data_IF_609625524177
#
_entry.id   IF_609625524177
#
_cell.length_a   1.000
_cell.length_b   1.000
_cell.length_c   1.000
_cell.angle_alpha   90.00
_cell.angle_beta   90.00
_cell.angle_gamma   90.00
#
_symmetry.space_group_name_H-M   'P 1'
#
loop_
_entity.id
_entity.type
_entity.pdbx_description
1 polymer ?
#
# COMPACT_ATOMS: atom_id res chain seq x y z
N UNK A 1 -21.55 -24.53 28.95
CA UNK A 1 -19.71 -23.62 28.81
C UNK A 1 -20.06 -23.04 27.65
N UNK A 2 -19.76 -21.41 27.19
CA UNK A 2 -20.01 -21.05 25.95
C UNK A 2 -19.30 -21.87 25.47
N UNK A 3 -19.51 -21.88 24.02
CA UNK A 3 -18.76 -22.42 22.60
C UNK A 3 -17.55 -21.96 22.46
N UNK A 4 -16.12 -22.17 22.82
CA UNK A 4 -15.11 -21.85 22.28
C UNK A 4 -15.24 -20.89 21.08
N UNK A 5 -15.41 -19.65 21.35
CA UNK A 5 -14.70 -18.42 19.64
C UNK A 5 -13.62 -19.11 19.58
N UNK A 6 -13.62 -19.92 17.94
CA UNK A 6 -12.66 -20.42 17.28
C UNK A 6 -11.32 -19.38 17.43
N UNK A 7 -9.92 -19.41 17.37
CA UNK A 7 -8.86 -18.94 17.59
C UNK A 7 -8.58 -18.62 16.12
N UNK A 8 -9.27 -18.15 15.23
CA UNK A 8 -9.00 -18.29 13.90
C UNK A 8 -7.78 -16.90 13.53
N UNK A 9 -6.96 -17.16 12.77
CA UNK A 9 -5.82 -16.26 12.26
C UNK A 9 -6.35 -15.00 11.34
N UNK A 10 -6.15 -14.10 11.62
CA UNK A 10 -5.87 -12.74 11.26
C UNK A 10 -4.99 -12.62 10.46
N UNK A 11 -5.04 -11.55 9.19
CA UNK A 11 -3.96 -11.05 8.51
C UNK A 11 -3.56 -9.45 9.76
N UNK A 12 -2.54 -9.67 10.10
CA UNK A 12 -1.97 -8.24 10.61
C UNK A 12 -1.02 -7.57 10.21
N UNK A 13 -1.01 -6.49 9.72
CA UNK A 13 -0.02 -5.37 9.32
C UNK A 13 1.15 -5.32 10.23
N UNK A 14 2.52 -5.34 9.52
CA UNK A 14 3.94 -4.81 10.30
C UNK A 14 4.45 -3.71 9.02
N UNK A 15 4.62 -2.78 9.48
CA UNK A 15 4.87 -1.53 8.95
C UNK A 15 6.71 -1.10 9.13
N UNK A 16 7.21 -1.26 8.32
CA UNK A 16 8.53 -0.62 8.30
C UNK A 16 8.54 0.41 7.43
N UNK A 17 9.48 1.78 8.09
CA UNK A 17 9.46 3.24 7.77
C UNK A 17 10.80 3.47 7.82
N UNK A 18 11.68 3.76 6.35
CA UNK A 18 12.65 4.21 6.48
C UNK A 18 12.71 5.61 5.76
N UNK A 19 13.37 6.95 6.71
CA UNK A 19 13.59 8.13 5.98
C UNK A 19 14.51 8.42 5.33
N UNK A 20 14.38 9.28 4.34
CA UNK A 20 15.96 9.80 3.26
C UNK A 20 16.42 10.78 4.53
N UNK A 21 18.03 10.91 4.22
CA UNK A 21 18.92 11.60 4.82
C UNK A 21 18.45 13.31 5.08
N UNK A 22 18.03 14.04 3.93
CA UNK A 22 17.10 14.91 4.03
C UNK A 22 16.07 15.61 5.29
N UNK A 23 15.05 14.34 5.49
CA UNK A 23 14.44 14.17 6.34
C UNK A 23 14.41 13.63 7.96
N UNK A 24 15.62 13.11 8.10
CA UNK A 24 16.42 12.59 9.21
C UNK A 24 16.52 13.13 10.46
N UNK A 25 16.74 14.80 10.16
CA UNK A 25 16.29 15.65 11.32
C UNK A 25 15.19 15.50 12.01
N UNK A 26 14.10 15.00 11.58
CA UNK A 26 12.32 15.39 11.76
C UNK A 26 11.97 13.92 13.12
N UNK A 27 13.40 12.66 12.55
CA UNK A 27 13.13 11.65 13.82
C UNK A 27 14.36 11.21 14.00
N UNK A 28 14.64 11.13 15.27
CA UNK A 28 15.93 10.04 15.61
C UNK A 28 15.82 8.51 15.74
N UNK A 29 14.38 8.38 15.45
CA UNK A 29 13.84 6.86 15.85
C UNK A 29 13.64 5.93 14.60
N UNK A 30 13.50 6.49 13.41
CA UNK A 30 13.17 5.68 12.06
C UNK A 30 14.58 5.93 11.74
N UNK A 31 14.54 4.35 10.47
CA UNK A 31 16.21 4.23 10.13
C UNK A 31 16.24 5.18 9.49
N UNK A 32 17.71 5.23 9.16
CA UNK A 32 17.73 6.61 8.07
C UNK A 32 18.73 5.83 6.64
N UNK A 33 18.40 5.84 5.75
CA UNK A 33 19.08 5.48 4.69
C UNK A 33 20.15 6.71 4.12
N UNK A 34 20.91 6.14 5.25
CA UNK A 34 22.56 7.13 5.21
C UNK A 34 23.06 6.21 3.94
N UNK A 35 24.42 6.94 3.31
CA UNK A 35 25.15 6.50 2.29
C UNK A 35 24.49 5.86 1.24
N UNK A 36 23.08 6.31 0.02
CA UNK A 36 23.22 5.86 -0.48
C UNK A 36 23.39 6.56 -1.79
N UNK A 37 25.09 5.86 -1.99
CA UNK A 37 25.76 6.86 -2.62
C UNK A 37 25.41 6.75 -3.79
N UNK A 38 24.54 5.64 -4.56
CA UNK A 38 23.68 5.36 -5.76
C UNK A 38 22.77 5.22 -5.43
N UNK A 39 21.17 6.12 -5.40
CA UNK A 39 19.81 5.91 -5.88
C UNK A 39 20.13 6.31 -7.45
N UNK A 40 20.20 5.33 -8.26
CA UNK A 40 20.15 5.89 -9.55
C UNK A 40 19.02 5.87 -10.37
N UNK A 41 18.16 7.10 -10.15
CA UNK A 41 17.64 8.44 -11.06
C UNK A 41 18.81 8.05 -12.57
N UNK A 42 17.65 7.41 -13.36
CA UNK A 42 18.82 7.65 -15.09
C UNK A 42 18.33 9.02 -15.44
N UNK A 43 18.78 10.43 -14.53
CA UNK A 43 19.13 11.74 -15.51
C UNK A 43 19.52 11.43 -16.93
N UNK A 44 19.01 12.04 -18.02
CA UNK A 44 20.04 12.27 -18.85
C UNK A 44 20.65 13.00 -19.05
N UNK A 45 21.94 12.73 -20.08
CA UNK A 45 22.83 14.12 -20.46
C UNK A 45 22.58 15.16 -20.89
N UNK A 46 22.99 16.31 -20.26
CA UNK A 46 22.75 17.39 -21.20
C UNK A 46 23.22 17.89 -22.08
N UNK A 47 22.79 17.67 -23.66
CA UNK A 47 22.28 18.59 -24.77
C UNK A 47 23.64 18.69 -25.67
N UNK A 48 23.56 17.83 -26.98
CA UNK A 48 22.87 18.99 -28.02
C UNK A 48 21.59 18.84 -27.86
N UNK A 49 20.46 19.74 -27.96
CA UNK A 49 19.54 20.13 -27.40
C UNK A 49 18.91 19.13 -28.17
N UNK A 50 17.63 18.70 -27.55
CA UNK A 50 16.23 19.13 -26.71
C UNK A 50 15.67 18.73 -25.71
N UNK A 51 14.55 19.30 -25.00
CA UNK A 51 14.42 19.40 -23.36
C UNK A 51 13.13 18.52 -23.46
N UNK A 52 13.43 17.54 -22.37
CA UNK A 52 12.52 16.78 -21.29
C UNK A 52 13.14 15.82 -20.40
N UNK A 53 12.81 15.10 -19.37
CA UNK A 53 13.47 15.63 -18.23
C UNK A 53 12.99 14.23 -17.55
N UNK A 54 14.37 13.59 -16.89
CA UNK A 54 13.64 12.33 -16.00
C UNK A 54 13.45 11.08 -15.91
N UNK A 55 14.57 9.91 -16.56
CA UNK A 55 14.42 8.56 -15.66
C UNK A 55 13.63 7.50 -14.86
N UNK A 56 13.81 6.70 -15.26
CA UNK A 56 13.81 4.81 -15.09
C UNK A 56 14.12 4.52 -13.61
N UNK A 57 13.42 3.77 -13.03
CA UNK A 57 13.71 2.86 -12.27
C UNK A 57 13.97 1.51 -11.53
N UNK A 58 14.91 0.90 -10.47
CA UNK A 58 15.62 -0.71 -11.08
C UNK A 58 15.39 -0.72 -10.01
N UNK A 59 14.50 -1.84 -9.61
CA UNK A 59 14.77 -3.08 -8.02
C UNK A 59 14.61 -4.61 -8.83
N UNK A 60 15.71 -4.96 -9.04
CA UNK A 60 15.17 -6.43 -9.09
C UNK A 60 15.34 -7.28 -8.56
N UNK A 61 14.24 -8.26 -7.65
CA UNK A 61 14.85 -9.80 -6.90
C UNK A 61 14.84 -10.94 -8.11
N UNK A 62 16.42 -11.10 -8.58
CA UNK A 62 17.01 -12.39 -8.96
C UNK A 62 17.68 -11.66 -10.02
N UNK A 63 18.80 -12.44 -10.62
CA UNK A 63 20.24 -12.23 -11.21
C UNK A 63 19.97 -11.53 -12.80
N UNK A 64 18.99 -11.57 -12.89
CA UNK A 64 18.83 -10.76 -14.45
C UNK A 64 18.06 -9.09 -13.96
N UNK A 65 18.89 -8.00 -14.74
CA UNK A 65 18.69 -6.60 -15.14
C UNK A 65 17.30 -6.65 -15.59
N UNK A 66 16.59 -5.51 -16.03
CA UNK A 66 16.40 -3.95 -16.02
C UNK A 66 15.08 -3.41 -15.55
N UNK A 67 14.86 -2.40 -15.62
CA UNK A 67 14.05 -1.12 -14.93
C UNK A 67 12.88 -0.89 -15.87
N UNK A 68 11.69 -1.90 -15.63
CA UNK A 68 10.44 -1.49 -16.39
C UNK A 68 11.03 -1.89 -17.57
N UNK A 69 11.49 -3.37 -17.52
CA UNK A 69 11.71 -3.58 -19.13
C UNK A 69 10.94 -4.57 -19.06
N UNK A 70 9.91 -4.56 -20.65
CA UNK A 70 8.74 -5.74 -20.88
C UNK A 70 9.71 -6.73 -22.23
N UNK A 71 10.24 -7.82 -21.39
CA UNK A 71 11.24 -8.95 -22.11
C UNK A 71 9.86 -9.62 -22.98
N UNK A 72 9.35 -9.11 -24.11
CA UNK A 72 8.51 -9.84 -24.94
C UNK A 72 8.90 -10.60 -26.35
N UNK A 73 9.36 -11.44 -26.67
CA UNK A 73 9.58 -12.31 -27.82
C UNK A 73 11.07 -11.96 -28.17
N UNK A 74 12.06 -11.52 -26.95
CA UNK A 74 13.33 -11.29 -27.23
C UNK A 74 13.58 -9.76 -27.89
N UNK A 75 12.33 -8.89 -27.59
CA UNK A 75 12.10 -7.35 -27.48
C UNK A 75 11.93 -6.70 -26.02
N UNK A 76 12.83 -6.08 -25.89
CA UNK A 76 12.56 -5.55 -25.16
C UNK A 76 12.49 -4.00 -25.19
N UNK A 77 10.80 -3.47 -24.61
CA UNK A 77 10.36 -2.23 -24.88
C UNK A 77 10.71 -0.79 -23.64
N UNK A 78 11.15 0.07 -24.12
CA UNK A 78 11.37 1.55 -23.14
C UNK A 78 10.27 2.54 -23.47
N UNK A 79 9.52 2.64 -22.75
CA UNK A 79 8.99 4.05 -22.49
C UNK A 79 9.84 5.35 -22.28
N UNK A 80 9.46 6.38 -22.79
CA UNK A 80 10.52 7.40 -22.61
C UNK A 80 10.04 8.93 -22.78
N UNK A 81 10.10 10.24 -22.65
CA UNK A 81 9.25 11.60 -22.68
C UNK A 81 9.06 11.50 -24.47
N UNK A 82 10.09 11.03 -25.38
CA UNK A 82 9.84 11.23 -26.92
C UNK A 82 9.25 10.06 -27.56
N UNK A 83 8.95 8.75 -26.62
CA UNK A 83 8.24 7.89 -27.66
C UNK A 83 8.41 6.73 -26.52
N UNK A 84 7.93 5.45 -27.59
CA UNK A 84 7.87 4.22 -26.98
C UNK A 84 9.28 3.58 -28.31
N UNK A 85 10.03 2.89 -27.78
CA UNK A 85 11.41 2.06 -28.43
C UNK A 85 11.23 1.00 -27.99
N UNK A 86 12.18 0.35 -28.95
CA UNK A 86 12.74 -1.10 -28.64
C UNK A 86 14.11 -1.66 -28.95
N UNK A 87 14.17 -2.57 -27.94
CA UNK A 87 15.98 -3.27 -28.30
C UNK A 87 15.43 -4.56 -28.44
N UNK A 88 15.84 -5.01 -29.97
CA UNK A 88 15.82 -6.15 -30.51
C UNK A 88 16.66 -7.07 -29.67
N UNK A 89 16.77 -8.13 -28.71
CA UNK A 89 17.37 -8.75 -28.07
C UNK A 89 18.27 -9.58 -28.45
N UNK A 90 18.51 -10.26 -30.21
CA UNK A 90 18.58 -10.77 -30.55
C UNK A 90 19.85 -10.43 -31.59
N UNK A 91 19.32 -8.93 -32.07
CA UNK A 91 20.73 -7.97 -32.50
C UNK A 91 21.32 -7.25 -31.76
N UNK A 92 20.72 -6.50 -30.94
CA UNK A 92 21.01 -5.76 -29.88
C UNK A 92 20.51 -4.45 -31.04
N UNK A 93 19.65 -4.64 -31.90
CA UNK A 93 19.38 -3.05 -31.87
C UNK A 93 18.34 -2.45 -31.97
N UNK A 94 18.24 -1.12 -31.44
CA UNK A 94 17.49 -0.56 -31.26
C UNK A 94 16.48 0.41 -32.34
N UNK A 95 15.25 0.03 -32.00
CA UNK A 95 14.43 0.72 -33.15
C UNK A 95 13.48 2.14 -32.29
N UNK A 96 13.97 2.99 -32.70
CA UNK A 96 13.01 4.26 -32.59
C UNK A 96 12.21 4.24 -32.54
N UNK A 97 10.86 4.88 -31.78
CA UNK A 97 9.51 5.46 -32.18
C UNK A 97 8.58 4.38 -32.69
N UNK A 98 8.26 2.79 -31.98
CA UNK A 98 7.88 1.78 -32.35
C UNK A 98 6.18 2.65 -32.93
N UNK A 99 6.06 1.79 -34.11
CA UNK A 99 4.74 2.16 -34.65
C UNK A 99 4.05 4.07 -34.49
N UNK A 100 5.50 4.71 -34.39
CA UNK A 100 5.65 5.97 -35.09
C UNK A 100 5.15 7.19 -33.34
N UNK A 101 5.11 6.52 -32.42
CA UNK A 101 4.45 6.89 -31.53
C UNK A 101 5.85 7.33 -30.23
N UNK A 102 5.63 8.73 -31.01
CA UNK A 102 6.91 10.12 -30.81
C UNK A 102 6.13 10.90 -29.63
N UNK A 103 5.30 10.30 -28.81
CA UNK A 103 4.85 10.80 -27.77
C UNK A 103 4.97 10.42 -26.41
N UNK A 104 5.39 11.61 -24.88
CA UNK A 104 5.55 10.75 -23.85
C UNK A 104 4.63 9.51 -23.88
N UNK A 105 5.48 8.62 -23.27
CA UNK A 105 4.70 7.78 -22.79
C UNK A 105 4.98 7.25 -21.39
N UNK A 106 4.51 7.83 -20.60
CA UNK A 106 4.39 7.14 -19.10
C UNK A 106 4.40 5.62 -18.32
N UNK A 107 3.85 4.99 -19.03
CA UNK A 107 3.51 3.74 -18.37
C UNK A 107 3.91 2.41 -19.60
N UNK A 108 4.27 1.35 -18.97
CA UNK A 108 4.24 0.26 -20.21
C UNK A 108 3.04 -1.06 -19.28
N UNK A 109 2.75 -1.86 -19.85
CA UNK A 109 2.21 -3.11 -19.49
C UNK A 109 2.28 -4.34 -20.39
N UNK A 110 2.25 -6.01 -19.82
CA UNK A 110 1.86 -6.98 -21.18
C UNK A 110 0.83 -7.49 -20.68
N UNK A 111 0.43 -8.90 -21.13
CA UNK A 111 0.17 -10.15 -21.02
C UNK A 111 0.38 -11.06 -21.99
N UNK A 112 1.30 -11.79 -20.88
CA UNK A 112 1.77 -13.12 -21.95
C UNK A 112 0.74 -14.17 -22.08
N UNK A 113 -0.86 -13.85 -21.51
CA UNK A 113 -1.75 -14.89 -21.99
C UNK A 113 -2.77 -14.20 -22.78
N UNK A 114 -2.67 -12.83 -22.99
CA UNK A 114 -2.91 -12.52 -24.44
C UNK A 114 -2.08 -11.96 -25.30
N UNK A 115 -1.06 -12.28 -25.38
CA UNK A 115 0.12 -11.95 -26.32
C UNK A 115 -0.32 -10.16 -26.46
N UNK A 116 -0.43 -9.40 -25.49
CA UNK A 116 -0.47 -7.94 -26.33
C UNK A 116 0.14 -6.79 -25.26
N UNK A 117 0.84 -6.40 -25.83
CA UNK A 117 1.62 -4.94 -24.75
C UNK A 117 0.44 -3.94 -25.30
N UNK A 118 0.62 -3.14 -24.08
CA UNK A 118 -0.23 -1.99 -23.43
C UNK A 118 1.11 -0.42 -23.47
N UNK A 119 0.96 0.46 -23.88
CA UNK A 119 1.43 1.61 -23.46
C UNK A 119 0.86 2.65 -23.45
N UNK A 120 0.96 3.53 -22.15
CA UNK A 120 -0.11 4.37 -21.89
C UNK A 120 0.75 6.09 -22.04
N UNK A 121 0.19 6.81 -22.41
CA UNK A 121 0.16 8.20 -22.51
C UNK A 121 -0.23 9.48 -22.04
N UNK A 122 -0.28 10.29 -22.11
CA UNK A 122 -1.31 11.36 -21.45
C UNK A 122 -2.75 11.52 -22.09
N UNK A 123 -3.05 11.08 -23.21
CA UNK A 123 -4.56 10.74 -23.62
C UNK A 123 -4.71 9.41 -24.69
N UNK A 124 -3.76 8.78 -24.63
CA UNK A 124 -4.19 7.59 -25.44
C UNK A 124 -3.74 6.32 -24.57
N UNK A 125 -4.49 5.51 -24.70
CA UNK A 125 -3.61 3.93 -24.66
C UNK A 125 -3.71 3.51 -25.72
N UNK A 126 -2.00 2.85 -26.05
CA UNK A 126 -1.73 2.25 -27.02
C UNK A 126 -1.72 0.84 -26.86
N UNK A 127 -2.55 -0.23 -27.91
CA UNK A 127 -2.11 -1.69 -27.55
C UNK A 127 -1.97 -2.60 -28.48
N UNK A 128 -0.99 -3.17 -28.84
CA UNK A 128 -0.48 -4.10 -29.76
C UNK A 128 -0.35 -5.50 -29.38
N UNK A 129 -1.12 -6.25 -30.13
CA UNK A 129 -1.68 -7.71 -29.80
C UNK A 129 -0.84 -8.10 -31.32
N UNK A 130 -0.28 -9.30 -30.58
CA UNK A 130 0.29 -10.08 -31.57
C UNK A 130 -0.02 -11.81 -31.55
N UNK A 131 0.34 -12.41 -32.84
CA UNK A 131 0.19 -13.76 -32.81
C UNK A 131 -1.48 -14.07 -32.69
N UNK A 132 -2.38 -12.92 -33.17
CA UNK A 132 -3.49 -13.12 -33.70
C UNK A 132 -3.82 -12.04 -35.08
N UNK A 133 -4.75 -12.64 -36.21
CA UNK A 133 -4.51 -12.37 -37.69
C UNK A 133 -4.66 -11.00 -38.02
N UNK A 134 -4.32 -9.96 -37.06
CA UNK A 134 -3.89 -8.38 -37.35
C UNK A 134 -2.89 -7.86 -36.35
N UNK A 135 -1.63 -8.24 -36.55
CA UNK A 135 -0.65 -7.73 -36.19
C UNK A 135 -0.50 -6.28 -36.35
N UNK A 136 -0.82 -5.73 -35.10
CA UNK A 136 -0.30 -4.19 -35.34
C UNK A 136 -0.69 -3.41 -33.99
N UNK A 137 0.17 -2.07 -34.16
CA UNK A 137 -0.10 -1.30 -33.21
C UNK A 137 -1.28 -0.66 -33.21
N UNK A 138 -2.46 0.04 -32.64
CA UNK A 138 -3.52 0.81 -32.30
C UNK A 138 -3.60 1.42 -31.00
N UNK A 139 -4.84 3.06 -31.19
CA UNK A 139 -4.41 3.70 -29.95
C UNK A 139 -6.38 3.55 -29.98
N UNK A 140 -6.31 3.73 -28.30
CA UNK A 140 -7.78 3.86 -28.18
C UNK A 140 -7.94 5.32 -27.49
N UNK A 141 -8.19 5.93 -27.17
CA UNK A 141 -9.20 7.35 -26.23
C UNK A 141 -10.46 7.70 -26.52
N UNK A 142 -11.33 7.23 -25.01
CA UNK A 142 -12.05 7.64 -24.69
C UNK A 142 -12.35 8.28 -23.98
N UNK A 143 -13.44 9.67 -23.92
CA UNK A 143 -13.84 10.79 -23.54
C UNK A 143 -14.66 10.18 -22.08
N UNK A 144 -14.37 10.39 -20.66
CA UNK A 144 -14.78 10.12 -19.79
C UNK A 144 -14.24 8.95 -18.94
N UNK A 145 -13.16 7.39 -19.82
CA UNK A 145 -12.42 6.39 -19.23
C UNK A 145 -11.12 6.89 -19.67
N UNK A 146 -10.64 7.00 -20.76
CA UNK A 146 -8.81 7.47 -20.91
C UNK A 146 -8.93 8.91 -21.77
N UNK A 147 -9.35 9.48 -20.73
CA UNK A 147 -9.70 11.14 -20.85
C UNK A 147 -8.27 12.12 -20.03
N UNK A 148 -7.95 11.50 -18.98
CA UNK A 148 -6.98 11.70 -18.37
C UNK A 148 -5.34 11.34 -17.96
N UNK A 149 -4.42 12.20 -18.38
CA UNK A 149 -2.84 11.13 -18.45
C UNK A 149 -2.80 10.03 -17.44
N UNK A 150 -2.67 8.80 -18.46
CA UNK A 150 -2.15 7.71 -17.64
C UNK A 150 -1.03 7.34 -17.07
N UNK A 151 -1.32 7.27 -15.60
CA UNK A 151 0.27 7.34 -14.60
C UNK A 151 0.79 6.21 -14.66
N UNK A 152 0.44 4.93 -14.91
CA UNK A 152 0.62 3.20 -14.46
C UNK A 152 -0.45 2.81 -15.36
N UNK A 153 0.24 1.19 -15.73
CA UNK A 153 -0.76 0.17 -16.09
C UNK A 153 0.08 -1.04 -15.47
N UNK A 154 -0.91 -1.61 -14.88
CA UNK A 154 -0.76 -3.24 -14.79
C UNK A 154 -1.56 -4.52 -15.03
N UNK A 155 -0.77 -4.95 -15.48
CA UNK A 155 -2.03 -6.48 -16.30
C UNK A 155 -1.75 -7.42 -15.25
N UNK A 156 -3.42 -7.61 -14.80
CA UNK A 156 -3.10 -8.95 -13.62
C UNK A 156 -4.11 -10.15 -14.48
N UNK A 157 -2.60 -11.50 -14.79
CA UNK A 157 -2.88 -12.07 -15.58
C UNK A 157 -3.89 -13.11 -15.03
N UNK A 158 -4.02 -13.06 -13.40
CA UNK A 158 -5.13 -14.25 -12.82
C UNK A 158 -6.83 -13.58 -12.95
N UNK A 159 -6.84 -12.34 -12.67
CA UNK A 159 -8.03 -11.48 -13.26
C UNK A 159 -8.32 -11.46 -14.75
N UNK A 160 -7.22 -11.39 -15.38
CA UNK A 160 -7.61 -11.53 -16.70
C UNK A 160 -7.24 -9.89 -17.22
N UNK A 161 -7.33 -8.79 -16.66
CA UNK A 161 -7.22 -7.44 -16.92
C UNK A 161 -6.27 -6.68 -16.76
N UNK A 162 -6.58 -5.52 -17.67
CA UNK A 162 -5.48 -4.76 -17.19
C UNK A 162 -5.96 -3.37 -16.27
N UNK A 163 -5.57 -2.97 -15.63
CA UNK A 163 -5.44 -1.82 -14.61
C UNK A 163 -5.19 -0.80 -15.00
N UNK A 164 -5.35 0.54 -15.10
CA UNK A 164 -4.93 1.64 -15.73
C UNK A 164 -5.67 2.86 -14.58
N UNK A 165 -4.46 3.20 -13.92
CA UNK A 165 -4.55 4.38 -13.17
C UNK A 165 -4.17 5.56 -13.69
N UNK A 166 -5.28 6.52 -13.23
CA UNK A 166 -5.32 7.52 -13.61
C UNK A 166 -5.40 8.66 -12.69
N UNK A 167 -4.87 9.90 -12.56
CA UNK A 167 -5.33 11.53 -11.27
C UNK A 167 -7.00 11.31 -11.12
N UNK A 168 -7.67 10.91 -12.13
CA UNK A 168 -9.07 11.29 -12.02
C UNK A 168 -9.72 9.84 -11.63
N UNK A 169 -8.92 8.50 -11.39
CA UNK A 169 -9.33 7.35 -11.11
C UNK A 169 -9.21 6.38 -11.64
N UNK A 170 -9.63 5.07 -12.00
CA UNK A 170 -9.00 3.80 -12.01
C UNK A 170 -9.89 3.59 -13.44
N UNK A 171 -9.24 3.13 -14.57
CA UNK A 171 -10.10 2.07 -15.68
C UNK A 171 -9.43 0.94 -15.98
N UNK A 172 -10.57 -0.33 -16.16
CA UNK A 172 -10.06 -1.18 -16.34
C UNK A 172 -10.02 -1.62 -17.54
N UNK A 173 -9.69 -2.41 -18.41
CA UNK A 173 -9.67 -3.15 -19.77
C UNK A 173 -9.94 -4.20 -19.81
N UNK A 174 -10.61 -5.16 -20.25
CA UNK A 174 -10.97 -6.56 -20.24
C UNK A 174 -11.26 -7.17 -21.54
N UNK A 175 -10.37 -8.56 -21.29
CA UNK A 175 -10.73 -9.14 -22.99
C UNK A 175 -12.06 -9.70 -23.05
N UNK A 176 -12.20 -9.56 -24.39
CA UNK A 176 -13.62 -10.44 -24.80
C UNK A 176 -13.50 -11.24 -26.30
N UNK A 177 -13.41 -12.69 -25.64
CA UNK A 177 -13.44 -13.30 -27.40
C UNK A 177 -14.27 -13.55 -27.63
N UNK A 178 -14.99 -12.64 -28.87
CA UNK A 178 -16.02 -12.55 -29.86
C UNK A 178 -16.54 -14.32 -29.96
N UNK A 179 -17.22 -14.99 -30.87
CA UNK A 179 -17.87 -16.19 -31.36
C UNK A 179 -17.19 -16.50 -32.86
N UNK A 180 -15.99 -15.44 -33.63
CA UNK A 180 -15.31 -14.75 -34.46
C UNK A 180 -13.94 -15.70 -34.08
N UNK A 181 -13.79 -15.90 -32.85
CA UNK A 181 -12.43 -16.16 -32.55
C UNK A 181 -12.04 -14.78 -32.07
N UNK A 182 -12.14 -13.51 -32.58
CA UNK A 182 -11.35 -12.63 -32.17
C UNK A 182 -11.67 -11.68 -31.04
N UNK A 183 -10.17 -11.12 -30.57
CA UNK A 183 -10.06 -10.70 -29.49
C UNK A 183 -10.42 -8.98 -29.14
N UNK A 184 -11.45 -8.68 -28.56
CA UNK A 184 -11.80 -7.30 -28.26
C UNK A 184 -11.95 -7.00 -27.02
N UNK A 185 -11.36 -5.81 -26.88
CA UNK A 185 -11.17 -4.70 -25.35
C UNK A 185 -12.79 -4.25 -25.16
N UNK A 186 -12.81 -4.48 -23.56
CA UNK A 186 -14.07 -3.64 -23.25
C UNK A 186 -13.42 -2.84 -22.26
N UNK A 187 -13.98 -1.58 -21.65
CA UNK A 187 -13.36 -0.34 -20.81
C UNK A 187 -14.39 -0.77 -19.82
N UNK A 188 -14.19 -0.57 -18.82
CA UNK A 188 -15.30 -0.31 -17.36
C UNK A 188 -14.39 0.51 -16.19
N UNK A 189 -14.88 1.71 -15.85
CA UNK A 189 -14.57 2.92 -14.47
C UNK A 189 -14.74 1.62 -13.92
N UNK A 190 -13.67 1.46 -12.90
CA UNK A 190 -13.76 1.53 -11.62
C UNK A 190 -14.26 2.33 -10.34
N UNK A 191 -13.84 3.04 -10.39
CA UNK A 191 -13.52 4.40 -9.77
C UNK A 191 -13.26 5.99 -9.54
N UNK A 192 -13.37 6.97 -9.66
CA UNK A 192 -13.10 8.28 -10.14
C UNK A 192 -13.77 9.38 -9.85
N UNK A 193 -12.67 10.75 -9.90
CA UNK A 193 -13.43 11.88 -9.42
C UNK A 193 -14.82 12.28 -10.88
N UNK A 194 -15.02 11.65 -11.51
CA UNK A 194 -15.94 11.35 -12.50
C UNK A 194 -17.01 10.68 -12.63
N UNK A 195 -18.35 10.76 -11.39
CA UNK A 195 -19.19 9.90 -11.36
C UNK A 195 -19.89 9.28 -13.06
N UNK A 196 -19.24 8.55 -13.05
CA UNK A 196 -20.26 7.37 -14.36
C UNK A 196 -21.09 6.56 -13.26
N UNK A 197 -22.27 6.85 -13.51
CA UNK A 197 -23.55 6.79 -12.87
C UNK A 197 -24.03 5.08 -13.10
N UNK A 198 -23.01 4.31 -12.97
CA UNK A 198 -23.20 2.68 -12.53
C UNK A 198 -22.12 1.91 -12.12
N UNK A 199 -21.42 2.70 -11.84
CA UNK A 199 -20.29 1.74 -11.26
C UNK A 199 -20.71 1.33 -9.36
N UNK A 200 -21.31 0.86 -9.20
CA UNK A 200 -21.58 0.05 -7.84
C UNK A 200 -20.40 -0.47 -6.88
N UNK A 201 -19.43 -0.67 -7.48
CA UNK A 201 -18.24 -1.28 -6.79
C UNK A 201 -16.87 0.19 -6.10
N UNK A 202 -17.63 0.89 -5.09
CA UNK A 202 -16.96 1.34 -3.86
C UNK A 202 -16.20 2.39 -4.76
N UNK A 203 -16.51 3.51 -3.86
CA UNK A 203 -15.34 4.65 -4.07
C UNK A 203 -14.21 4.99 -3.70
N UNK A 204 -13.49 5.01 -4.60
CA UNK A 204 -12.05 5.24 -4.58
C UNK A 204 -11.45 6.08 -3.63
N UNK A 205 -11.02 5.71 -2.07
CA UNK A 205 -10.75 6.28 -1.18
C UNK A 205 -10.15 7.21 -1.38
N UNK A 206 -8.92 7.29 -2.32
CA UNK A 206 -8.15 8.94 -2.67
C UNK A 206 -8.23 8.72 -3.96
N UNK A 207 -8.30 10.00 -5.34
CA UNK A 207 -7.81 9.88 -6.09
C UNK A 207 -6.20 10.43 -6.21
N UNK A 208 -5.94 10.76 -7.54
CA UNK A 208 -4.62 10.76 -7.93
C UNK A 208 -3.70 9.75 -7.73
N UNK A 209 -4.35 8.58 -8.21
CA UNK A 209 -2.97 7.54 -8.62
C UNK A 209 -1.86 7.29 -8.97
N UNK A 210 -0.70 7.15 -8.99
CA UNK A 210 0.79 7.29 -9.42
C UNK A 210 1.09 6.33 -9.73
N UNK A 211 0.92 4.98 -8.93
CA UNK A 211 1.09 3.78 -9.70
C UNK A 211 0.85 2.79 -9.30
N UNK A 212 0.25 1.55 -9.90
CA UNK A 212 -0.03 0.50 -9.87
C UNK A 212 0.55 -0.87 -9.71
N UNK A 213 0.59 -1.82 -8.76
CA UNK A 213 1.46 -3.16 -9.22
C UNK A 213 0.62 -4.57 -8.81
N UNK A 214 1.07 -5.46 -9.22
CA UNK A 214 0.09 -6.99 -8.49
C UNK A 214 1.32 -7.81 -8.29
N UNK A 215 1.23 -8.67 -7.63
CA UNK A 215 2.31 -9.95 -6.79
C UNK A 215 2.03 -10.80 -8.37
N UNK A 216 3.19 -11.13 -8.21
CA UNK A 216 4.07 -11.79 -9.58
C UNK A 216 4.27 -13.54 -9.37
N UNK A 217 3.15 -13.78 -8.28
CA UNK A 217 3.05 -15.17 -7.78
C UNK A 217 2.64 -16.38 -8.60
N UNK A 218 3.26 -17.27 -8.40
CA UNK A 218 2.91 -18.44 -9.07
C UNK A 218 1.30 -19.12 -8.31
N UNK A 219 1.26 -18.18 -7.47
CA UNK A 219 0.15 -18.61 -6.45
C UNK A 219 -0.93 -17.44 -7.00
N UNK A 220 -2.23 -17.81 -7.47
CA UNK A 220 -3.32 -16.91 -7.96
C UNK A 220 -3.55 -15.97 -6.72
N UNK A 221 -2.96 -14.60 -6.79
CA UNK A 221 -3.52 -13.42 -6.30
C UNK A 221 -3.88 -12.03 -7.02
N UNK A 222 -5.23 -12.26 -6.34
CA UNK A 222 -6.24 -11.06 -7.58
C UNK A 222 -5.90 -10.09 -7.04
N UNK A 223 -5.29 -9.66 -5.78
CA UNK A 223 -5.27 -8.45 -5.19
C UNK A 223 -4.28 -7.32 -6.03
N UNK A 224 -4.42 -6.41 -6.14
CA UNK A 224 -4.08 -5.25 -6.56
C UNK A 224 -3.68 -4.05 -5.84
N UNK A 225 -2.44 -3.76 -5.92
CA UNK A 225 -1.81 -1.93 -4.98
C UNK A 225 -1.71 -1.10 -5.97
N UNK A 226 -2.49 0.02 -5.20
CA UNK A 226 -2.15 1.21 -6.02
C UNK A 226 -1.21 2.24 -4.68
N UNK A 227 -0.27 2.96 -5.27
CA UNK A 227 -0.06 4.12 -4.97
C UNK A 227 -0.66 5.37 -5.23
N UNK A 228 -1.02 6.06 -4.64
CA UNK A 228 -1.18 7.75 -4.42
C UNK A 228 -0.47 9.15 -3.68
N UNK A 229 -0.98 9.87 -4.03
CA UNK A 229 -0.32 11.26 -3.17
C UNK A 229 -0.98 11.47 -2.24
N UNK A 230 -1.64 10.36 -1.56
CA UNK A 230 -1.87 10.20 0.33
C UNK A 230 -1.37 8.84 0.55
N UNK A 231 -0.77 8.01 0.30
CA UNK A 231 0.10 6.84 0.78
C UNK A 231 -0.41 5.67 -0.60
N UNK A 232 -0.67 4.16 0.38
CA UNK A 232 -0.75 3.45 -0.26
C UNK A 232 -2.37 2.53 -0.29
N UNK A 233 -2.94 2.28 -1.13
CA UNK A 233 -4.52 1.49 -1.65
C UNK A 233 -3.92 0.01 -1.62
N UNK A 234 -4.83 -1.45 -1.19
CA UNK A 234 -4.53 -3.01 -1.54
C UNK A 234 -6.54 -2.73 -2.14
N UNK A 235 -6.63 -3.15 -3.04
CA UNK A 235 -7.79 -3.42 -3.65
C UNK A 235 -8.52 -4.91 -3.94
N UNK A 236 -9.42 -5.81 -3.04
CA UNK A 236 -9.32 -7.12 -3.08
C UNK A 236 -10.53 -7.25 -4.04
N UNK A 237 -10.55 -7.60 -4.83
CA UNK A 237 -11.82 -8.02 -6.19
C UNK A 237 -12.58 -9.42 -5.47
N UNK A 238 -12.20 -9.72 -4.72
CA UNK A 238 -12.59 -11.07 -3.78
C UNK A 238 -13.63 -10.78 -3.22
N UNK A 239 -14.04 -9.59 -2.62
CA UNK A 239 -14.75 -8.85 -1.42
C UNK A 239 -15.49 -8.03 -1.91
N UNK A 240 -16.90 -8.52 -1.76
CA UNK A 240 -18.17 -7.80 -2.23
C UNK A 240 -18.38 -6.47 -1.28
N UNK A 241 -17.51 -5.65 0.11
CA UNK A 241 -17.75 -4.97 0.71
C UNK A 241 -17.30 -3.78 0.86
N UNK A 242 -17.76 -2.88 2.13
CA UNK A 242 -16.87 -1.82 2.46
C UNK A 242 -14.78 -2.08 2.71
N UNK A 243 -14.88 -3.13 2.67
CA UNK A 243 -13.52 -4.00 3.15
C UNK A 243 -12.42 -4.68 1.99
N UNK A 244 -13.73 -4.10 0.88
CA UNK A 244 -12.66 -4.59 -0.31
C UNK A 244 -11.59 -3.74 -0.75
N UNK A 245 -11.47 -2.26 0.31
CA UNK A 245 -10.28 -1.35 -0.14
C UNK A 245 -9.47 -1.24 1.66
N UNK A 246 -7.54 -1.24 1.54
CA UNK A 246 -7.58 -0.97 2.59
C UNK A 246 -6.23 0.28 2.32
N UNK A 247 -6.66 1.25 3.42
CA UNK A 247 -5.74 2.00 3.08
C UNK A 247 -4.54 2.09 3.98
N UNK A 248 -3.61 2.17 3.47
CA UNK A 248 -2.16 2.48 3.96
C UNK A 248 -1.51 3.87 4.59
N UNK A 249 -2.18 4.72 5.25
CA UNK A 249 -1.82 6.19 5.09
C UNK A 249 -1.21 6.35 6.55
N UNK A 250 -0.65 7.52 6.64
CA UNK A 250 -0.39 8.24 8.12
C UNK A 250 0.90 7.98 8.68
N UNK A 251 1.56 8.29 9.98
CA UNK A 251 2.75 7.83 10.31
C UNK A 251 2.40 6.08 10.69
N UNK A 252 1.78 5.53 10.87
CA UNK A 252 1.01 4.49 11.04
C UNK A 252 1.48 3.54 10.05
N UNK A 253 1.62 3.67 8.98
CA UNK A 253 1.77 2.68 7.56
C UNK A 253 3.49 3.27 6.70
N UNK A 254 3.33 5.13 6.59
CA UNK A 254 3.93 5.71 5.68
C UNK A 254 4.69 6.67 6.41
N UNK A 255 6.16 6.84 5.44
CA UNK A 255 7.39 8.14 6.36
C UNK A 255 6.78 9.55 6.81
N UNK A 256 5.47 10.16 6.72
CA UNK A 256 4.93 11.00 6.80
C UNK A 256 3.56 11.27 8.34
N UNK A 257 3.94 12.35 8.57
CA UNK A 257 3.10 13.01 9.60
C UNK A 257 1.68 14.00 9.30
N UNK A 258 2.12 14.20 8.47
CA UNK A 258 0.93 14.67 7.45
C UNK A 258 -0.03 14.08 6.36
N UNK A 259 -1.28 14.21 6.01
CA UNK A 259 -1.99 13.51 4.99
C UNK A 259 -1.34 13.44 3.65
N UNK A 260 -0.27 14.06 3.19
CA UNK A 260 0.46 13.78 2.08
C UNK A 260 2.03 13.09 2.19
N UNK A 261 1.34 12.19 1.09
CA UNK A 261 2.92 11.23 0.97
C UNK A 261 2.49 11.00 -0.37
N UNK A 262 3.67 11.31 -1.30
CA UNK A 262 3.47 10.97 -2.79
C UNK A 262 4.27 9.50 -2.87
N UNK A 263 3.25 8.50 -3.16
CA UNK A 263 4.53 7.16 -3.96
C UNK A 263 4.45 7.61 -4.77
N UNK A 264 5.73 7.41 -5.09
CA UNK A 264 6.37 7.28 -6.65
C UNK A 264 6.50 6.19 -7.18
N UNK A 265 6.42 5.04 -6.84
CA UNK A 265 7.13 3.76 -7.22
C UNK A 265 6.24 2.71 -6.53
N UNK A 266 5.86 1.20 -6.45
CA UNK A 266 5.55 0.58 -5.57
C UNK A 266 5.99 -0.92 -6.32
N UNK A 267 6.28 -2.01 -5.24
CA UNK A 267 6.88 -2.98 -6.04
C UNK A 267 5.94 -4.12 -4.54
N UNK A 268 5.31 -5.15 -5.48
CA UNK A 268 4.66 -6.03 -4.62
C UNK A 268 4.94 -7.41 -4.67
N UNK A 269 6.25 -8.14 -3.38
CA UNK A 269 6.24 -8.74 -3.33
C UNK A 269 5.29 -9.91 -3.10
N UNK A 270 5.68 -11.00 -3.79
CA UNK A 270 4.77 -12.46 -3.36
C UNK A 270 5.26 -12.90 -2.49
N UNK A 271 3.47 -13.67 -2.02
CA UNK A 271 3.77 -14.37 -0.28
C UNK A 271 4.85 -15.95 -1.26
N UNK A 272 5.14 -16.17 -0.16
CA UNK A 272 5.98 -17.60 -0.04
C UNK A 272 4.98 -18.50 -0.45
N UNK A 273 5.44 -19.76 -1.11
CA UNK A 273 4.86 -20.52 -1.54
C UNK A 273 3.82 -21.37 -0.42
N UNK A 274 4.91 -21.83 0.62
CA UNK A 274 4.27 -21.84 1.59
C UNK A 274 3.07 -21.26 2.74
N UNK A 275 3.25 -20.33 2.62
CA UNK A 275 2.83 -19.43 3.33
C UNK A 275 1.17 -19.79 3.42
N UNK A 276 0.16 -19.22 4.33
CA UNK A 276 -1.51 -19.34 4.47
C UNK A 276 -2.26 -19.01 3.48
N UNK A 277 -3.25 -19.48 2.74
CA UNK A 277 -3.91 -18.64 1.62
C UNK A 277 -4.03 -17.88 1.41
N UNK A 278 -4.01 -16.91 2.88
CA UNK A 278 -4.80 -15.89 2.93
C UNK A 278 -3.96 -14.85 3.62
N UNK A 279 -2.60 -15.22 3.38
CA UNK A 279 -1.58 -13.89 4.25
C UNK A 279 -1.58 -12.98 2.70
N UNK A 280 -1.19 -11.68 3.14
CA UNK A 280 -1.18 -10.65 2.30
C UNK A 280 0.40 -10.92 1.09
N UNK A 281 0.74 -10.48 0.53
CA UNK A 281 1.77 -10.23 -0.67
C UNK A 281 2.70 -8.96 0.10
N UNK A 282 3.25 -8.62 0.06
CA UNK A 282 4.34 -7.94 0.87
C UNK A 282 3.97 -6.60 0.06
N UNK A 283 4.34 -5.32 0.20
CA UNK A 283 4.32 -3.87 -0.32
C UNK A 283 5.40 -3.25 0.04
N UNK A 284 6.17 -2.87 -0.90
CA UNK A 284 7.51 -2.19 -0.78
C UNK A 284 7.14 -0.44 -1.79
N UNK A 285 6.61 0.50 -0.91
CA UNK A 285 6.18 2.21 -1.59
C UNK A 285 8.00 2.99 -1.39
N UNK A 286 8.13 3.47 -2.53
CA UNK A 286 8.89 4.45 -2.35
C UNK A 286 8.29 5.76 -2.60
N UNK A 287 8.70 6.49 -1.67
CA UNK A 287 7.90 8.07 -1.26
C UNK A 287 8.51 9.09 -1.16
N UNK A 288 7.62 10.42 -1.43
CA UNK A 288 8.78 11.67 -1.12
C UNK A 288 9.34 12.06 -0.14
N UNK A 289 9.03 10.92 0.92
CA UNK A 289 9.45 10.93 2.47
C UNK A 289 10.21 10.14 2.94
N UNK A 290 10.66 9.38 1.94
CA UNK A 290 11.27 7.95 2.61
C UNK A 290 10.64 6.43 1.61
N UNK A 291 11.34 5.40 2.42
CA UNK A 291 10.74 4.06 2.08
C UNK A 291 9.29 3.36 3.02
N UNK A 292 8.33 2.76 2.68
CA UNK A 292 7.34 2.57 3.49
C UNK A 292 7.44 0.71 3.04
N UNK A 293 7.71 -0.14 4.08
CA UNK A 293 7.47 -1.55 3.54
C UNK A 293 6.28 -2.32 4.56
N UNK A 294 5.41 -2.62 3.93
CA UNK A 294 4.09 -3.63 4.16
C UNK A 294 4.50 -4.72 4.17
N UNK A 295 4.57 -5.53 5.37
CA UNK A 295 4.58 -7.16 5.90
C UNK A 295 2.96 -7.27 6.41
N UNK A 296 2.98 -8.97 5.89
CA UNK A 296 1.59 -9.25 6.61
C UNK A 296 1.87 -10.23 7.21
N UNK A 297 1.10 -10.81 8.14
CA UNK A 297 1.45 -11.71 9.22
C UNK A 297 0.36 -12.54 9.76
N UNK A 298 0.02 -13.62 9.96
CA UNK A 298 -0.89 -14.09 10.33
C UNK A 298 -1.33 -14.56 11.79
N UNK A 299 -1.55 -13.57 12.77
CA UNK A 299 -1.96 -13.32 13.68
C UNK A 299 -3.39 -14.09 14.57
N UNK A 300 -3.28 -14.84 15.81
CA UNK A 300 -4.28 -15.12 16.47
C UNK A 300 -5.01 -14.16 16.97
N UNK A 301 -6.57 -14.12 17.54
CA UNK A 301 -6.48 -12.69 18.79
C UNK A 301 -6.06 -13.02 20.13
N UNK A 302 -5.51 -14.01 20.28
CA UNK A 302 -4.68 -14.19 21.36
C UNK A 302 -3.38 -13.88 21.32
N UNK A 303 -2.62 -13.48 20.01
CA UNK A 303 -1.53 -13.38 20.13
C UNK A 303 -1.82 -11.44 19.62
N UNK A 304 -2.39 -11.05 19.11
CA UNK A 304 -2.68 -9.47 19.13
C UNK A 304 -3.55 -9.00 20.18
N UNK A 305 -3.90 -9.80 21.67
CA UNK A 305 -4.26 -9.25 22.81
C UNK A 305 -2.72 -9.28 23.46
N UNK A 306 -1.74 -9.98 23.36
CA UNK A 306 -0.58 -10.37 24.30
C UNK A 306 -0.14 -9.10 23.65
N UNK A 307 -0.01 -9.00 22.34
CA UNK A 307 1.04 -7.75 21.36
C UNK A 307 0.91 -6.10 22.05
N UNK A 308 -0.60 -6.35 22.41
CA UNK A 308 -0.89 -5.16 22.71
C UNK A 308 -0.86 -5.04 24.49
N UNK A 309 -0.84 -5.79 25.06
CA UNK A 309 -0.41 -5.94 26.63
C UNK A 309 0.15 -5.55 26.98
N UNK A 310 1.52 -6.10 25.91
CA UNK A 310 2.88 -5.73 26.39
C UNK A 310 3.30 -4.16 26.01
N UNK A 311 2.25 -3.65 25.13
CA UNK A 311 2.63 -2.11 25.14
C UNK A 311 2.39 -1.23 26.36
N UNK A 312 0.89 -1.62 27.19
CA UNK A 312 0.73 -1.57 28.53
C UNK A 312 1.77 -1.62 29.27
N UNK A 313 1.90 -2.91 29.99
CA UNK A 313 3.03 -3.56 30.75
C UNK A 313 4.38 -3.09 30.86
N UNK A 314 4.56 -2.52 29.38
CA UNK A 314 6.21 -1.90 29.64
C UNK A 314 6.23 -0.54 30.52
N UNK A 315 7.33 -0.94 31.48
CA UNK A 315 8.06 0.02 32.67
C UNK A 315 7.78 1.58 31.47
N UNK A 316 7.20 2.47 32.69
CA UNK A 316 7.43 3.74 31.79
C UNK A 316 6.44 4.26 30.54
N UNK A 317 5.61 3.52 30.41
CA UNK A 317 4.51 3.83 29.32
C UNK A 317 3.48 4.30 30.22
N UNK A 318 2.18 3.77 29.48
CA UNK A 318 0.41 3.50 29.57
C UNK A 318 0.19 3.54 31.18
N UNK A 319 0.70 2.72 31.77
CA UNK A 319 1.12 2.75 33.41
C UNK A 319 1.55 4.13 34.05
N UNK A 320 0.49 5.09 34.64
CA UNK A 320 1.02 5.66 35.48
C UNK A 320 0.09 5.01 36.71
N UNK A 321 0.64 4.76 38.11
CA UNK A 321 0.26 4.84 39.09
C UNK A 321 -0.90 3.74 39.32
N UNK A 322 -1.14 3.00 38.14
CA UNK A 322 -2.46 2.00 38.02
C UNK A 322 -3.48 3.02 37.17
N UNK A 323 -3.49 3.82 36.78
CA UNK A 323 -3.91 4.63 35.73
C UNK A 323 -3.54 4.54 34.62
N UNK A 324 -4.20 3.73 33.56
CA UNK A 324 -4.09 3.45 31.98
C UNK A 324 -3.93 5.50 31.68
N UNK A 325 -2.76 5.84 30.96
CA UNK A 325 -2.80 7.28 30.22
C UNK A 325 -2.53 7.64 29.40
N UNK A 326 -2.76 8.59 28.64
CA UNK A 326 -1.67 8.99 27.23
C UNK A 326 -0.79 9.04 27.16
N UNK A 327 0.19 8.59 26.02
CA UNK A 327 1.24 8.61 26.11
C UNK A 327 1.71 9.15 24.42
N UNK A 328 2.38 10.41 24.77
CA UNK A 328 2.71 11.27 23.79
C UNK A 328 4.42 10.68 23.64
N UNK A 329 5.08 11.30 22.48
CA UNK A 329 6.46 10.65 21.75
C UNK A 329 7.30 11.79 22.27
N UNK A 330 8.34 12.05 22.89
CA UNK A 330 9.61 12.92 22.83
C UNK A 330 10.04 13.19 21.84
N UNK A 331 9.85 12.39 20.69
CA UNK A 331 10.03 12.83 19.06
C UNK A 331 9.28 12.18 18.20
N UNK A 332 8.68 12.95 17.08
CA UNK A 332 8.03 12.00 15.66
C UNK A 332 8.42 10.79 15.54
N UNK A 333 7.32 9.51 15.53
CA UNK A 333 7.94 8.72 15.49
C UNK A 333 8.97 7.56 16.40
N UNK A 334 9.09 8.17 17.28
CA UNK A 334 9.86 7.49 18.46
C UNK A 334 8.97 6.72 19.58
N UNK A 335 8.38 5.77 19.18
CA UNK A 335 7.58 4.63 19.84
C UNK A 335 7.93 3.98 20.77
N UNK A 336 9.57 4.04 21.15
CA UNK A 336 9.98 3.87 22.63
C UNK A 336 10.11 4.73 24.07
N UNK A 337 9.55 6.05 23.46
CA UNK A 337 9.38 7.29 24.60
C UNK A 337 8.14 7.36 24.81
N UNK A 338 7.83 7.78 26.06
CA UNK A 338 6.57 7.95 26.37
C UNK A 338 6.50 8.86 27.35
N UNK A 339 5.49 10.07 27.19
CA UNK A 339 5.81 11.20 27.88
C UNK A 339 4.00 11.17 28.82
N UNK A 340 4.26 10.78 29.64
CA UNK A 340 3.18 10.33 30.08
C UNK A 340 2.32 12.13 30.96
N UNK A 341 1.28 12.92 30.24
CA UNK A 341 0.56 13.67 30.66
C UNK A 341 -0.18 13.45 31.47
N UNK A 342 -0.54 14.84 32.65
CA UNK A 342 -1.85 14.40 33.31
C UNK A 342 -3.06 14.58 32.33
N UNK A 343 -3.74 13.86 31.67
CA UNK A 343 -5.00 14.07 30.88
C UNK A 343 -6.42 13.21 31.59
N UNK A 344 -7.45 14.66 31.22
CA UNK A 344 -9.03 14.51 32.11
C UNK A 344 -9.68 12.72 31.43
N UNK A 345 -9.17 12.06 30.56
CA UNK A 345 -9.85 11.23 30.02
C UNK A 345 -8.55 9.45 30.51
N UNK A 346 -7.99 9.92 31.62
CA UNK A 346 -7.09 8.49 32.10
C UNK A 346 -8.25 7.91 33.13
N UNK A 347 -9.26 8.49 33.56
CA UNK A 347 -10.11 6.96 34.27
C UNK A 347 -10.77 6.40 33.17
N UNK A 348 -11.43 6.99 31.99
CA UNK A 348 -12.18 6.43 30.81
C UNK A 348 -10.87 4.99 30.51
N UNK A 349 -10.05 5.51 30.12
CA UNK A 349 -9.00 4.50 29.19
C UNK A 349 -9.00 3.45 30.31
N UNK A 350 -8.51 3.79 31.59
CA UNK A 350 -7.90 2.97 32.78
C UNK A 350 -9.56 1.81 32.89
N UNK A 351 -10.80 2.67 33.12
CA UNK A 351 -12.06 1.49 33.26
C UNK A 351 -12.36 0.66 31.55
N UNK A 352 -12.15 0.86 30.70
CA UNK A 352 -12.19 0.22 29.43
C UNK A 352 -11.54 -1.33 29.72
N UNK A 353 -9.54 -0.41 29.75
CA UNK A 353 -9.01 -1.53 30.00
C UNK A 353 -9.16 -2.16 31.25
N UNK A 354 -9.57 -2.20 31.94
CA UNK A 354 -9.98 -2.95 33.30
C UNK A 354 -11.14 -3.96 33.07
N UNK A 355 -12.51 -3.23 32.23
CA UNK A 355 -12.99 -3.77 31.75
C UNK A 355 -12.76 -5.06 30.92
N UNK A 356 -11.86 -4.98 29.92
CA UNK A 356 -10.77 -6.13 29.37
C UNK A 356 -10.33 -6.93 29.87
N UNK A 357 -9.33 -6.56 31.01
CA UNK A 357 -8.77 -7.73 31.92
C UNK A 357 -9.30 -8.38 32.63
N UNK A 358 -10.91 -7.95 32.87
CA UNK A 358 -12.16 -8.54 33.82
C UNK A 358 -12.99 -9.86 32.81
N UNK A 359 -12.75 -9.94 31.76
CA UNK A 359 -13.29 -10.51 30.33
C UNK A 359 -12.49 -11.24 29.94
N UNK A 360 -11.11 -10.98 29.85
CA UNK A 360 -10.07 -11.91 29.61
C UNK A 360 -9.79 -12.57 31.10
N UNK A 361 -9.88 -12.56 32.46
CA UNK A 361 -9.95 -13.26 33.42
C UNK A 361 -10.94 -14.64 33.42
N UNK A 362 -12.37 -14.17 33.10
CA UNK A 362 -13.46 -14.41 33.44
C UNK A 362 -12.74 -16.13 32.16
N UNK A 363 -12.58 -15.36 31.16
CA UNK A 363 -12.18 -16.95 30.16
C UNK A 363 -11.40 -17.52 30.59
N UNK A 364 -9.83 -16.65 30.80
CA UNK A 364 -8.61 -17.31 30.92
C UNK A 364 -8.31 -17.86 32.19
N UNK A 365 -8.82 -17.39 33.48
CA UNK A 365 -8.70 -17.76 34.85
C UNK A 365 -7.18 -17.44 35.44
N UNK A 366 -6.28 -16.42 34.34
CA UNK A 366 -4.91 -16.32 34.74
C UNK A 366 -5.09 -15.54 35.83
N UNK A 367 -4.43 -15.41 37.14
CA UNK A 367 -3.86 -15.38 38.29
C UNK A 367 -3.10 -13.58 37.61
N UNK A 368 -2.34 -13.94 36.90
CA UNK A 368 -2.18 -12.64 36.90
C UNK A 368 -2.45 -11.33 36.11
N UNK A 369 -3.92 -11.67 35.45
CA UNK A 369 -4.66 -10.76 34.63
C UNK A 369 -5.46 -10.48 35.92
N UNK A 370 -6.35 -11.34 36.46
CA UNK A 370 -6.75 -11.38 37.98
C UNK A 370 -6.13 -9.68 39.11
N UNK A 371 -4.73 -9.92 38.92
CA UNK A 371 -4.02 -9.15 39.77
C UNK A 371 -3.75 -7.68 39.16
N UNK A 372 -3.70 -7.85 37.64
CA UNK A 372 -3.45 -6.44 37.08
C UNK A 372 -4.76 -5.85 37.42
N UNK A 373 -6.10 -6.54 36.52
CA UNK A 373 -7.40 -5.70 36.89
C UNK A 373 -7.68 -5.40 38.30
N UNK A 374 -7.75 -5.96 39.65
CA UNK A 374 -7.28 -5.64 40.86
C UNK A 374 -6.35 -4.19 41.09
N UNK A 375 -5.54 -4.10 40.62
CA UNK A 375 -4.58 -2.70 40.49
C UNK A 375 -5.33 -1.64 39.63
N UNK A 376 -5.89 -1.79 38.48
CA UNK A 376 -6.75 -0.64 37.78
C UNK A 376 -7.61 -0.41 38.75
N UNK A 377 -8.32 -1.76 39.18
CA UNK A 377 -9.64 -1.43 39.84
C UNK A 377 -9.28 -0.29 41.49
N UNK A 378 -8.11 -0.67 42.04
CA UNK A 378 -7.83 0.03 43.02
C UNK A 378 -7.55 1.04 42.68
N UNK A 379 -6.70 1.54 41.61
CA UNK A 379 -6.90 3.07 41.03
C UNK A 379 -8.22 3.91 40.88
N UNK A 380 -8.97 3.38 40.20
CA UNK A 380 -10.13 3.52 40.16
C UNK A 380 -10.83 4.13 41.47
N UNK A 381 -10.48 3.24 42.36
CA UNK A 381 -11.58 3.34 43.58
C UNK A 381 -11.01 4.72 44.02
N UNK A 382 -9.15 5.35 44.42
CA UNK A 382 -8.95 6.11 44.38
C UNK A 382 -9.52 7.56 43.57
N UNK A 383 -9.63 6.76 42.64
CA UNK A 383 -10.24 8.85 41.66
C UNK A 383 -11.62 9.02 42.14
N UNK A 384 -12.51 7.53 42.66
CA UNK A 384 -13.55 8.25 43.26
C UNK A 384 -13.30 9.02 44.38
N UNK A 385 -12.61 7.84 45.25
CA UNK A 385 -12.40 8.58 46.69
C UNK A 385 -11.91 9.74 46.86
N UNK A 386 -11.13 10.60 46.13
CA UNK A 386 -10.53 11.91 46.04
C UNK A 386 -11.50 12.63 45.03
N UNK A 387 -12.29 12.13 43.90
CA UNK A 387 -13.30 13.41 43.49
C UNK A 387 -14.17 13.38 43.60
N UNK A 388 -15.18 12.03 44.32
CA UNK A 388 -16.63 11.97 44.82
C UNK A 388 -17.47 11.91 43.95
N UNK A 389 -17.03 11.19 42.75
CA UNK A 389 -17.80 11.13 42.09
C UNK A 389 -17.29 9.66 40.59
N UNK A 390 -17.71 9.12 40.49
CA UNK A 390 -17.73 7.93 39.37
C UNK A 390 -17.61 8.02 38.22
N UNK A 391 -17.32 9.46 37.62
CA UNK A 391 -17.16 9.32 36.13
C UNK A 391 -16.06 9.40 35.61
N UNK A 392 -16.18 8.75 34.72
CA UNK A 392 -14.64 8.65 33.37
C UNK A 392 -13.95 9.65 32.94
N UNK A 393 -14.29 10.68 33.27
CA UNK A 393 -13.42 11.84 32.68
C UNK A 393 -12.82 12.88 33.56
N UNK A 394 -11.65 12.17 34.56
CA UNK A 394 -11.32 13.28 35.39
C UNK A 394 -9.54 12.36 35.52
N UNK A 395 -8.73 13.43 35.80
CA UNK A 395 -7.28 13.06 36.01
C UNK A 395 -6.75 13.00 37.57
N UNK A 396 -5.98 12.21 38.06
CA UNK A 396 -4.46 12.48 39.22
C UNK A 396 -3.52 12.84 38.71
N UNK A 397 -3.61 14.40 39.02
CA UNK A 397 -2.54 15.08 38.58
C UNK A 397 -1.38 15.18 40.12
N UNK A 398 -1.29 13.90 40.82
CA UNK A 398 -0.49 14.18 42.01
C UNK A 398 0.71 13.86 41.69
N UNK A 399 1.97 15.01 41.71
CA UNK A 399 3.17 14.83 41.89
C UNK A 399 3.86 13.53 42.32
#
# INVERSE_FOLDING_TARGET
MPTPIPDNKFEQVIAERYLFAPFANESTAWPVLNNIQNAWQTAPLPRYHFQAAEGVWLLTQSINRVQEDLGARGWLYFAADSGLHGLDLSTFMINPFLNEINVSVSSLAWSSKRQTIFAGTETKLWIHSYGVGNEGWRFEHIKGLIDAPITSLVYNDVQDKLWIGQSTGITLLLPIIMPTGHLHWFFSRLAGQISNPGSDIGHLPFSNITTLSVSQSTLPDRRVWLGAVRGVMRFDPNSSDINAWRVFNSARYMPNRESLVNVSSLAVLSCRSDASPNLGSAAVAITSKGLAVLRFEMWTLAQKADHFQMLVDQPGRHDKNGFVSDCSMSSWGDGRTCIKESDDNDGEWTSMYLASQVFRYAVTQDTRVKAQAWRHFEAMELLNKVTGSLLTTRTFTGN
#
